data_IF_736737969638
#
_entry.id   IF_736737969638
#
_cell.length_a   1.000
_cell.length_b   1.000
_cell.length_c   1.000
_cell.angle_alpha   90.00
_cell.angle_beta   90.00
_cell.angle_gamma   90.00
#
_symmetry.space_group_name_H-M   'P 1'
#
loop_
_entity.id
_entity.type
_entity.pdbx_description
1 polymer ?
#
# COMPACT_ATOMS: atom_id res chain seq x y z
N UNK A 1 45.48 3.72 -8.78
CA UNK A 1 43.89 3.92 -8.95
C UNK A 1 43.45 2.44 -7.03
N UNK A 2 43.42 2.97 -6.76
CA UNK A 2 43.18 2.20 -4.97
C UNK A 2 42.22 2.49 -4.28
N UNK A 3 41.96 4.39 -4.39
CA UNK A 3 41.56 4.94 -3.28
C UNK A 3 39.99 4.88 -4.22
N UNK A 4 39.65 4.72 -5.75
CA UNK A 4 38.17 4.64 -6.10
C UNK A 4 37.21 3.03 -5.67
N UNK A 5 38.69 2.40 -5.78
CA UNK A 5 37.99 0.53 -5.52
C UNK A 5 37.97 0.60 -3.99
N UNK A 6 38.92 1.21 -3.10
CA UNK A 6 38.66 1.32 -1.08
C UNK A 6 36.92 1.90 -1.32
N UNK A 7 37.05 3.08 -2.36
CA UNK A 7 36.32 4.21 -1.98
C UNK A 7 34.54 3.13 -2.11
N UNK A 8 34.61 2.75 -3.29
CA UNK A 8 33.40 1.19 -3.55
C UNK A 8 33.20 0.29 -2.53
N UNK A 9 34.04 0.00 -1.80
CA UNK A 9 34.16 -1.43 -0.78
C UNK A 9 33.55 -0.50 0.46
N UNK A 10 34.10 0.67 0.81
CA UNK A 10 33.73 1.61 2.09
C UNK A 10 31.90 1.95 1.95
N UNK A 11 31.75 2.37 0.34
CA UNK A 11 30.20 2.67 0.30
C UNK A 11 29.57 1.50 0.34
N UNK A 12 29.79 0.03 0.38
CA UNK A 12 29.18 -1.24 0.68
C UNK A 12 29.31 -2.35 1.98
N UNK A 13 30.24 -1.14 2.64
CA UNK A 13 30.51 -1.56 4.30
C UNK A 13 29.69 -0.60 5.00
N UNK A 14 29.19 0.55 4.62
CA UNK A 14 27.75 1.24 5.09
C UNK A 14 26.50 0.72 5.14
N UNK A 15 26.20 -0.74 5.04
CA UNK A 15 25.33 -1.21 4.91
C UNK A 15 24.91 -1.42 6.05
N UNK A 16 24.08 -0.57 6.71
CA UNK A 16 22.54 -0.71 7.16
C UNK A 16 22.25 -1.65 7.02
N UNK A 17 21.78 -2.55 7.23
CA UNK A 17 20.55 -3.67 6.56
C UNK A 17 19.44 -3.08 6.02
N UNK A 18 19.49 -3.10 4.77
CA UNK A 18 18.41 -2.51 4.23
C UNK A 18 17.32 -3.01 3.96
N UNK A 19 17.57 -4.44 5.05
CA UNK A 19 16.31 -5.80 5.41
C UNK A 19 14.85 -4.89 5.56
N UNK A 20 14.54 -4.21 6.06
CA UNK A 20 13.62 -3.94 6.47
C UNK A 20 13.11 -2.32 6.09
N UNK A 21 13.92 -1.38 4.70
CA UNK A 21 13.26 -0.39 4.15
C UNK A 21 13.86 0.23 2.96
N UNK A 22 13.68 0.57 1.94
CA UNK A 22 13.73 0.97 0.65
C UNK A 22 13.42 1.99 0.20
N UNK A 23 13.70 3.17 -0.87
CA UNK A 23 13.62 3.59 -1.52
C UNK A 23 13.40 2.85 -3.52
N UNK A 24 12.21 3.21 -3.87
CA UNK A 24 11.85 2.19 -5.10
C UNK A 24 12.50 2.77 -6.14
N UNK A 25 12.82 4.19 -6.43
CA UNK A 25 13.27 5.25 -7.12
C UNK A 25 14.62 5.07 -7.46
N UNK A 26 15.64 4.64 -6.47
CA UNK A 26 16.84 4.11 -6.27
C UNK A 26 17.56 3.13 -6.12
N UNK A 27 16.42 2.17 -5.93
CA UNK A 27 16.26 0.85 -6.35
C UNK A 27 15.86 0.10 -7.37
N UNK A 28 15.43 1.06 -8.47
CA UNK A 28 14.64 0.48 -9.44
C UNK A 28 15.42 0.08 -10.43
N UNK A 29 16.95 -0.40 -10.97
CA UNK A 29 17.83 -0.15 -11.70
C UNK A 29 17.04 -1.06 -12.99
N UNK A 30 16.79 -0.54 -13.93
CA UNK A 30 16.38 -1.19 -15.12
C UNK A 30 14.99 -1.41 -15.18
N UNK A 31 14.10 -0.95 -14.15
CA UNK A 31 12.48 -1.11 -14.37
C UNK A 31 12.04 0.29 -13.63
N UNK A 32 10.86 0.47 -13.76
CA UNK A 32 9.91 1.76 -12.85
C UNK A 32 10.18 1.69 -11.74
N UNK A 33 10.15 2.73 -10.66
CA UNK A 33 10.00 2.38 -8.67
C UNK A 33 8.51 1.72 -8.61
N UNK A 34 7.39 1.85 -9.20
CA UNK A 34 5.96 1.30 -9.31
C UNK A 34 6.34 -0.31 -9.42
N UNK A 35 7.08 -0.56 -10.75
CA UNK A 35 7.21 -2.37 -11.05
C UNK A 35 7.97 -3.13 -10.05
N UNK A 36 9.17 -2.06 -9.84
CA UNK A 36 9.93 -2.82 -8.49
C UNK A 36 8.95 -2.87 -7.01
N UNK A 37 8.12 -1.99 -6.57
CA UNK A 37 7.50 -2.10 -5.38
C UNK A 37 6.33 -3.09 -6.07
N UNK A 38 5.96 -3.23 -6.99
CA UNK A 38 5.27 -4.47 -7.19
C UNK A 38 5.62 -5.74 -7.39
N UNK A 39 7.32 -5.81 -8.10
CA UNK A 39 7.63 -7.49 -7.66
C UNK A 39 8.00 -7.69 -5.99
N UNK A 40 8.16 -6.40 -5.52
CA UNK A 40 8.61 -7.15 -4.21
C UNK A 40 7.29 -7.37 -3.48
N UNK A 41 6.59 -6.58 -3.21
CA UNK A 41 5.21 -6.92 -2.62
C UNK A 41 4.50 -8.42 -2.60
N UNK A 42 4.63 -8.99 -4.28
CA UNK A 42 4.14 -9.97 -5.08
C UNK A 42 5.27 -11.12 -4.41
N UNK A 43 6.84 -10.80 -4.22
CA UNK A 43 7.38 -11.62 -3.61
C UNK A 43 7.17 -12.00 -2.22
N UNK A 44 6.89 -11.16 -1.44
CA UNK A 44 6.78 -11.02 -0.35
C UNK A 44 5.40 -11.94 0.12
N UNK A 45 3.85 -11.50 -0.56
CA UNK A 45 3.29 -12.37 -0.71
C UNK A 45 3.04 -13.74 -1.05
N UNK A 46 4.32 -14.02 -1.76
CA UNK A 46 4.43 -15.45 -2.25
C UNK A 46 5.51 -16.55 -1.18
N UNK A 47 6.18 -15.19 -0.64
CA UNK A 47 6.55 -15.99 0.52
C UNK A 47 6.11 -16.21 2.20
N UNK A 48 5.27 -15.64 2.38
CA UNK A 48 4.41 -15.64 3.35
C UNK A 48 2.78 -15.70 2.96
N UNK A 49 2.64 -17.16 2.61
CA UNK A 49 1.29 -17.90 1.89
C UNK A 49 0.48 -17.88 3.03
N UNK A 50 0.18 -17.60 4.65
CA UNK A 50 -0.78 -17.28 5.53
C UNK A 50 -1.51 -15.87 5.34
N UNK A 51 -0.86 -15.09 4.48
CA UNK A 51 -1.26 -13.99 4.46
C UNK A 51 -2.90 -13.77 3.89
N UNK A 52 -3.63 -13.53 3.70
CA UNK A 52 -4.61 -13.02 2.88
C UNK A 52 -5.80 -12.04 3.97
N UNK A 53 -5.18 -10.91 3.82
CA UNK A 53 -5.92 -9.73 4.45
C UNK A 53 -4.73 -9.05 4.06
N UNK A 54 -5.35 -7.62 3.21
CA UNK A 54 -4.33 -6.50 3.00
C UNK A 54 -5.35 -5.50 3.47
N UNK A 55 -4.66 -4.51 3.96
CA UNK A 55 -5.38 -3.49 4.51
C UNK A 55 -4.62 -2.15 4.28
N UNK A 56 -4.54 -1.49 3.33
CA UNK A 56 -4.53 0.06 2.71
C UNK A 56 -5.20 0.97 3.34
N UNK A 57 -4.20 1.79 3.59
CA UNK A 57 -4.73 3.38 4.56
C UNK A 57 -3.53 4.09 3.83
N UNK A 58 -4.57 4.54 2.98
CA UNK A 58 -3.97 6.00 1.90
C UNK A 58 -5.38 7.14 1.83
N UNK A 59 -4.99 8.27 2.21
CA UNK A 59 -5.87 9.03 2.00
C UNK A 59 -6.45 10.29 0.94
N UNK A 60 -5.25 9.54 -0.40
CA UNK A 60 -6.11 10.15 -1.60
C UNK A 60 -6.64 8.63 -2.16
N UNK A 61 -7.37 8.50 -2.82
CA UNK A 61 -7.79 7.41 -3.85
C UNK A 61 -8.39 7.84 -4.57
N UNK A 62 -8.09 7.36 -6.29
CA UNK A 62 -8.32 7.99 -7.67
C UNK A 62 -8.95 6.52 -8.34
N UNK A 63 -9.37 6.60 -8.90
CA UNK A 63 -10.85 5.30 -10.11
C UNK A 63 -8.82 4.71 -10.69
N UNK A 64 -7.94 5.24 -10.85
CA UNK A 64 -7.19 4.42 -11.48
C UNK A 64 -6.00 3.64 -10.25
N UNK A 65 -6.14 4.22 -9.04
CA UNK A 65 -5.58 3.38 -8.06
C UNK A 65 -5.99 2.20 -7.84
N UNK A 66 -7.30 1.45 -8.53
CA UNK A 66 -8.61 1.02 -7.84
C UNK A 66 -6.77 -0.37 -9.15
N UNK A 67 -6.34 -0.03 -10.07
CA UNK A 67 -5.95 -1.27 -11.32
C UNK A 67 -4.55 -1.21 -10.37
N UNK A 68 -3.62 -0.03 -10.02
CA UNK A 68 -2.37 -0.25 -8.87
C UNK A 68 -2.50 -1.12 -7.93
N UNK A 69 -3.43 -0.99 -6.87
CA UNK A 69 -3.56 -1.89 -6.11
C UNK A 69 -3.72 -3.40 -6.70
N UNK A 70 -4.34 -3.58 -7.86
CA UNK A 70 -4.12 -5.02 -8.38
C UNK A 70 -3.31 -5.45 -8.86
N UNK A 71 -2.68 -4.31 -9.53
CA UNK A 71 -1.14 -4.64 -9.54
C UNK A 71 -0.37 -5.11 -8.54
N UNK A 72 -0.20 -4.77 -7.26
CA UNK A 72 0.29 -4.64 -6.28
C UNK A 72 -0.39 -5.87 -5.79
N UNK A 73 -1.17 -6.22 -5.07
CA UNK A 73 -1.88 -7.09 -4.47
C UNK A 73 -2.57 -8.19 -4.95
N UNK A 74 -3.19 -8.31 -6.28
CA UNK A 74 -4.25 -9.16 -6.63
C UNK A 74 -3.27 -10.56 -7.03
N UNK A 75 -4.22 -11.34 -7.65
CA UNK A 75 -3.76 -12.48 -8.43
C UNK A 75 -3.49 -13.74 -7.76
N UNK A 76 -4.16 -13.39 -6.46
CA UNK A 76 -4.47 -14.56 -5.39
C UNK A 76 -5.74 -14.72 -4.75
N UNK A 77 -6.65 -15.38 -5.57
CA UNK A 77 -8.06 -15.42 -5.07
C UNK A 77 -8.67 -15.80 -3.30
N UNK A 78 -7.53 -16.04 -2.80
CA UNK A 78 -7.61 -16.00 -1.43
C UNK A 78 -7.64 -14.53 -0.59
N UNK A 79 -6.78 -13.55 -1.50
CA UNK A 79 -6.81 -12.02 -0.62
C UNK A 79 -8.14 -11.08 -0.49
N UNK A 80 -8.08 -11.03 0.82
CA UNK A 80 -9.11 -9.74 1.16
C UNK A 80 -8.54 -8.55 1.05
N UNK A 81 -8.64 -7.53 0.30
CA UNK A 81 -8.43 -5.80 0.25
C UNK A 81 -9.46 -5.00 0.88
N UNK A 82 -8.98 -4.43 1.95
CA UNK A 82 -9.50 -3.18 2.77
C UNK A 82 -8.80 -2.03 2.65
N UNK A 83 -9.57 -0.89 2.09
CA UNK A 83 -9.00 -0.04 1.75
C UNK A 83 -9.38 1.18 2.42
N UNK A 84 -8.72 1.76 3.28
CA UNK A 84 -9.66 3.51 3.82
C UNK A 84 -8.87 3.94 3.50
N UNK A 85 -9.85 5.16 2.52
CA UNK A 85 -9.04 6.36 2.26
C UNK A 85 -9.97 7.68 2.07
N UNK A 86 -9.76 8.83 2.56
CA UNK A 86 -11.18 9.86 1.71
C UNK A 86 -11.27 9.96 0.11
N UNK A 87 -12.32 9.83 -0.62
CA UNK A 87 -12.90 10.41 -1.16
C UNK A 87 -12.58 11.76 -1.50
N UNK A 88 -11.77 12.23 -1.89
CA UNK A 88 -11.50 13.74 -2.82
C UNK A 88 -12.41 14.06 -3.66
N UNK A 89 -13.20 14.77 -3.33
CA UNK A 89 -14.10 15.52 -4.55
C UNK A 89 -13.00 16.40 -5.31
N UNK A 90 -12.16 16.62 -6.53
CA UNK A 90 -11.94 17.24 -7.16
C UNK A 90 -13.00 18.67 -7.02
N UNK A 91 -12.08 19.93 -6.41
CA UNK A 91 -13.30 20.92 -5.75
C UNK A 91 -13.76 21.83 -6.78
N UNK A 92 -14.22 21.16 -7.95
CA UNK A 92 -14.86 21.61 -9.20
C UNK A 92 -16.31 21.54 -9.22
N UNK A 93 -16.59 20.11 -9.18
CA UNK A 93 -17.90 19.96 -9.15
C UNK A 93 -18.40 18.21 -8.07
N UNK A 94 -19.45 18.20 -7.17
CA UNK A 94 -20.20 16.92 -6.45
C UNK A 94 -20.35 16.00 -7.34
N UNK A 95 -20.91 15.93 -8.74
CA UNK A 95 -21.39 14.97 -9.73
C UNK A 95 -19.98 14.39 -10.13
N UNK A 96 -18.65 14.92 -10.12
CA UNK A 96 -17.52 14.14 -10.73
C UNK A 96 -16.90 12.91 -8.76
N UNK A 97 -17.34 13.38 -8.18
CA UNK A 97 -17.05 12.17 -6.81
C UNK A 97 -18.12 10.94 -6.57
N UNK A 98 -19.66 11.45 -7.01
CA UNK A 98 -20.28 10.38 -7.03
C UNK A 98 -19.88 8.97 -8.50
N UNK A 99 -19.65 9.67 -9.01
CA UNK A 99 -19.16 9.13 -10.66
C UNK A 99 -17.65 8.56 -10.14
N UNK A 100 -17.26 9.15 -9.83
CA UNK A 100 -15.94 8.34 -9.14
C UNK A 100 -15.79 6.98 -8.04
N UNK A 101 -16.98 7.62 -7.21
CA UNK A 101 -17.02 6.38 -6.76
C UNK A 101 -17.95 5.22 -7.21
N UNK A 102 -19.02 5.81 -7.90
CA UNK A 102 -19.44 4.37 -8.51
C UNK A 102 -18.20 3.65 -9.97
N UNK A 103 -17.75 4.30 -10.33
CA UNK A 103 -16.78 3.60 -10.98
C UNK A 103 -15.47 2.77 -10.63
N UNK A 104 -15.07 3.08 -9.30
CA UNK A 104 -14.18 2.48 -8.31
C UNK A 104 -15.01 0.91 -7.82
N UNK A 105 -16.71 1.22 -7.36
CA UNK A 105 -17.41 0.09 -6.88
C UNK A 105 -17.72 -1.12 -7.92
N UNK A 106 -18.28 -0.14 -9.11
CA UNK A 106 -18.09 -1.35 -10.27
C UNK A 106 -16.66 -2.18 -10.59
N UNK A 107 -15.61 -1.16 -10.81
CA UNK A 107 -13.72 -1.76 -10.61
C UNK A 107 -14.30 -2.53 -9.93
N UNK A 108 -14.44 -3.02 -8.53
CA UNK A 108 -13.80 -3.50 -7.25
C UNK A 108 -14.65 -5.26 -7.83
N UNK A 109 -16.03 -4.86 -8.22
CA UNK A 109 -17.03 -6.30 -8.43
C UNK A 109 -16.19 -6.97 -9.37
N UNK A 110 -16.37 -6.07 -10.49
CA UNK A 110 -15.58 -6.99 -11.44
C UNK A 110 -14.39 -7.86 -11.10
N UNK A 111 -13.30 -7.22 -10.07
CA UNK A 111 -12.17 -7.55 -9.46
C UNK A 111 -12.55 -8.78 -8.61
N UNK A 112 -13.73 -9.25 -7.98
CA UNK A 112 -14.27 -9.94 -7.63
C UNK A 112 -14.57 -10.64 -7.99
N UNK A 113 -15.51 -11.12 -9.03
CA UNK A 113 -16.24 -11.73 -9.84
C UNK A 113 -15.52 -12.83 -10.62
N UNK A 114 -14.26 -11.99 -10.79
CA UNK A 114 -13.23 -12.38 -11.80
C UNK A 114 -12.04 -13.22 -10.98
N UNK A 115 -12.10 -13.48 -9.76
CA UNK A 115 -11.64 -13.95 -8.81
C UNK A 115 -9.69 -13.28 -8.65
N UNK A 116 -9.66 -11.97 -8.86
CA UNK A 116 -8.44 -11.51 -8.65
C UNK A 116 -8.38 -11.20 -7.00
N UNK A 117 -9.68 -11.25 -6.36
CA UNK A 117 -9.26 -11.23 -5.16
C UNK A 117 -10.56 -11.89 -4.23
N UNK A 118 -10.57 -12.18 -3.37
CA UNK A 118 -12.01 -12.95 -2.87
C UNK A 118 -12.92 -12.01 -2.37
N UNK A 119 -12.44 -10.83 -1.98
CA UNK A 119 -13.22 -9.71 -1.38
C UNK A 119 -12.53 -8.10 -1.68
N UNK A 120 -13.14 -6.88 -1.75
CA UNK A 120 -12.24 -5.53 -1.62
C UNK A 120 -13.53 -4.82 -0.75
N UNK A 121 -13.06 -4.76 0.42
CA UNK A 121 -13.76 -3.22 1.17
C UNK A 121 -12.94 -2.01 0.81
N UNK A 122 -13.82 -0.68 0.39
CA UNK A 122 -13.12 0.16 0.42
C UNK A 122 -14.24 1.10 1.32
N UNK A 123 -13.44 2.07 2.58
CA UNK A 123 -14.29 2.35 2.83
C UNK A 123 -13.82 4.37 2.85
N UNK A 124 -14.88 5.07 3.24
CA UNK A 124 -14.86 6.03 3.64
C UNK A 124 -14.37 7.02 5.02
N UNK A 125 -13.28 7.38 5.33
CA UNK A 125 -12.99 8.01 6.74
C UNK A 125 -13.65 9.34 6.61
N UNK A 126 -14.00 9.65 7.91
CA UNK A 126 -14.36 10.89 8.03
C UNK A 126 -13.46 11.11 9.01
N UNK A 127 -12.48 10.59 9.45
CA UNK A 127 -11.12 11.34 10.32
C UNK A 127 -9.92 12.15 9.38
N UNK A 128 -9.41 13.21 10.08
CA UNK A 128 -8.15 13.94 9.12
C UNK A 128 -6.98 12.78 9.31
N UNK A 129 -7.02 12.49 8.18
CA UNK A 129 -5.81 11.40 7.55
C UNK A 129 -4.83 12.05 6.71
N UNK A 130 -3.64 11.54 6.78
CA UNK A 130 -2.55 11.88 6.50
C UNK A 130 -1.47 10.33 5.89
N UNK A 131 -1.46 9.67 7.02
CA UNK A 131 -0.87 8.72 7.36
C UNK A 131 -1.09 7.77 6.67
N UNK A 132 0.08 6.62 5.86
CA UNK A 132 0.50 5.43 4.94
C UNK A 132 0.42 4.73 5.38
N UNK A 133 -0.39 3.55 5.20
CA UNK A 133 0.35 2.14 5.92
C UNK A 133 -0.21 0.89 4.84
N UNK A 134 0.65 0.39 4.44
CA UNK A 134 -0.13 -1.17 4.35
C UNK A 134 0.32 -2.00 5.51
N UNK A 135 -0.83 -2.73 5.79
CA UNK A 135 -0.49 -3.81 6.39
C UNK A 135 -1.55 -5.39 6.18
N UNK A 136 -0.23 -6.33 6.48
CA UNK A 136 -0.69 -7.64 5.86
C UNK A 136 -0.98 -8.54 7.30
N UNK A 137 -1.66 -9.54 6.53
CA UNK A 137 -2.45 -10.10 7.91
C UNK A 137 -3.01 -11.62 7.62
N UNK A 138 -3.52 -12.19 8.43
CA UNK A 138 -4.14 -13.49 8.63
C UNK A 138 -5.20 -13.37 9.19
N UNK A 139 -6.41 -13.19 8.46
CA UNK A 139 -7.57 -12.85 9.64
C UNK A 139 -7.42 -11.36 10.52
N UNK A 140 -7.29 -11.79 11.55
CA UNK A 140 -7.31 -10.92 12.96
C UNK A 140 -5.94 -10.23 13.01
N UNK A 141 -4.81 -11.29 12.80
CA UNK A 141 -4.17 -11.48 13.38
C UNK A 141 -2.92 -10.48 12.23
N UNK A 142 -2.02 -9.69 12.38
CA UNK A 142 -1.26 -8.56 11.90
C UNK A 142 0.50 -9.65 11.71
N UNK A 143 0.37 -9.53 10.47
CA UNK A 143 1.91 -10.11 10.19
C UNK A 143 2.71 -8.99 10.09
N UNK A 144 2.69 -7.98 9.52
CA UNK A 144 3.73 -6.97 8.93
C UNK A 144 2.88 -5.48 8.69
N UNK A 145 3.71 -4.59 8.80
CA UNK A 145 2.84 -3.42 8.91
C UNK A 145 4.22 -2.65 7.79
N UNK A 146 3.88 -1.45 6.90
CA UNK A 146 4.56 -0.65 6.05
C UNK A 146 4.02 0.54 6.20
N UNK A 147 5.36 1.46 6.65
CA UNK A 147 4.69 2.91 6.62
C UNK A 147 5.23 3.09 4.75
N UNK A 148 4.37 4.03 4.32
CA UNK A 148 4.85 4.60 3.14
C UNK A 148 4.74 6.04 3.50
N UNK A 149 5.89 6.35 2.13
CA UNK A 149 6.17 8.04 2.34
C UNK A 149 5.37 9.24 1.30
N UNK A 150 4.49 7.99 0.83
CA UNK A 150 3.52 8.70 -0.51
C UNK A 150 2.55 8.23 -1.03
N UNK A 151 1.96 8.48 -1.94
CA UNK A 151 0.54 8.12 -1.97
C UNK A 151 0.92 7.32 -3.27
N UNK A 152 -0.24 5.94 -3.27
CA UNK A 152 -0.06 4.65 -4.41
C UNK A 152 -0.54 5.56 -5.75
N UNK A 153 -1.35 6.79 -5.92
CA UNK A 153 -1.38 7.94 -6.87
C UNK A 153 0.16 8.37 -7.37
N UNK A 154 1.00 8.39 -6.84
CA UNK A 154 2.33 8.78 -7.07
C UNK A 154 3.52 7.75 -8.16
N UNK A 155 2.81 6.86 -7.36
CA UNK A 155 3.62 5.49 -8.24
C UNK A 155 4.85 4.95 -8.03
N UNK A 156 5.57 5.99 -7.07
CA UNK A 156 6.49 5.70 -5.94
C UNK A 156 7.76 6.43 -6.67
N UNK A 157 7.56 7.70 -7.34
CA UNK A 157 8.42 7.83 -8.20
C UNK A 157 8.92 9.14 -7.53
N UNK A 158 8.33 10.00 -6.61
CA UNK A 158 9.03 10.81 -5.46
C UNK A 158 10.07 10.89 -4.25
N UNK A 159 11.00 9.79 -4.41
CA UNK A 159 11.89 9.69 -3.22
C UNK A 159 11.01 8.47 -2.50
N UNK A 160 9.74 8.05 -2.68
CA UNK A 160 8.94 7.93 -1.53
C UNK A 160 10.14 6.33 -0.45
N UNK A 161 9.60 6.46 0.49
CA UNK A 161 10.30 5.63 1.14
C UNK A 161 9.44 4.21 1.91
N UNK A 162 9.66 3.49 1.51
CA UNK A 162 8.72 1.77 2.17
C UNK A 162 9.61 1.40 3.12
N UNK A 163 8.79 1.53 4.48
CA UNK A 163 9.52 0.71 5.62
C UNK A 163 8.99 0.03 6.43
N UNK A 164 9.34 -1.29 6.43
CA UNK A 164 8.58 -2.47 7.39
C UNK A 164 8.50 -2.02 9.03
N UNK A 165 7.43 -1.87 9.71
CA UNK A 165 7.45 -1.51 10.98
C UNK A 165 8.23 -2.76 12.41
N UNK A 166 9.17 -2.52 12.97
CA UNK A 166 9.65 -3.75 13.41
C UNK A 166 9.56 -3.02 14.88
N UNK A 167 9.12 -1.80 15.34
CA UNK A 167 8.91 -1.82 17.05
C UNK A 167 7.55 -1.97 17.10
N UNK A 168 7.68 -2.86 18.47
CA UNK A 168 6.15 -3.50 18.75
C UNK A 168 5.34 -1.86 19.50
N UNK A 169 5.46 -0.98 19.92
CA UNK A 169 5.03 0.12 20.22
C UNK A 169 4.18 0.78 18.96
N UNK A 170 5.05 1.17 18.37
CA UNK A 170 4.96 1.43 16.98
C UNK A 170 3.45 0.87 15.96
N UNK A 171 3.99 -0.26 16.19
CA UNK A 171 2.94 -1.31 15.40
C UNK A 171 1.52 -0.96 16.66
N UNK A 172 1.79 -1.22 17.66
CA UNK A 172 0.49 -1.23 18.42
C UNK A 172 -0.40 0.04 17.71
N UNK A 173 0.09 1.14 17.90
CA UNK A 173 0.03 2.58 17.52
C UNK A 173 -0.75 2.52 16.39
N UNK A 174 -0.33 1.80 15.06
CA UNK A 174 -0.69 1.61 14.60
C UNK A 174 -2.37 1.11 14.15
N UNK A 175 -1.93 -0.23 14.53
CA UNK A 175 -3.39 -0.65 14.63
C UNK A 175 -4.56 -0.06 15.84
N UNK A 176 -4.06 0.57 16.69
CA UNK A 176 -4.70 1.51 17.47
C UNK A 176 -6.01 2.11 16.41
N UNK A 177 -4.75 2.94 15.53
CA UNK A 177 -5.42 4.09 14.76
C UNK A 177 -5.86 3.06 13.57
N UNK A 178 -5.57 2.51 13.03
CA UNK A 178 -6.90 1.19 11.99
C UNK A 178 -8.10 1.30 12.45
N UNK A 179 -7.96 0.92 13.60
CA UNK A 179 -9.46 0.59 14.77
C UNK A 179 -10.26 1.98 14.83
N UNK A 180 -9.56 3.16 14.95
CA UNK A 180 -10.69 4.36 15.20
C UNK A 180 -10.91 4.77 13.83
N UNK A 181 -10.30 4.87 13.16
CA UNK A 181 -10.53 4.74 11.33
C UNK A 181 -11.71 3.92 11.25
N UNK A 182 -11.96 2.73 11.67
CA UNK A 182 -12.61 1.59 11.30
C UNK A 182 -14.20 2.09 12.35
N UNK A 183 -14.09 2.44 13.21
CA UNK A 183 -15.05 3.05 14.35
C UNK A 183 -15.98 3.99 13.71
N UNK A 184 -15.40 5.16 13.04
CA UNK A 184 -16.57 6.03 12.16
C UNK A 184 -16.14 6.28 11.24
N UNK A 185 -16.61 4.94 10.27
CA UNK A 185 -16.84 4.89 8.88
C UNK A 185 -18.24 4.76 8.95
N UNK A 186 -18.86 5.91 7.71
CA UNK A 186 -20.18 5.83 7.20
C UNK A 186 -20.73 5.11 6.22
N UNK A 187 -19.70 4.68 5.41
CA UNK A 187 -19.78 3.99 4.11
C UNK A 187 -19.18 2.71 3.81
N UNK A 188 -19.48 1.31 3.74
CA UNK A 188 -19.15 0.25 2.99
C UNK A 188 -19.48 0.59 1.61
N UNK A 189 -18.38 0.83 0.40
CA UNK A 189 -18.28 0.78 -0.87
C UNK A 189 -18.00 -0.17 -1.80
#
# INVERSE_FOLDING_TARGET
MSYLKERSKRINAKNVQHKNCFIPQIEAVGVTAFNYVVKHFKSYLMSNYEINKIIVIDPYMAVADLQRLTMLFGGNSKNILEVITKFEAFPREESSKQQAIQEIVTGKNKLVENGVFNNINIYHSQMTMHDRYFIFGNNDRIISIFTVGGSINQEFESYIQLQEVSDSYFSDSIIHYHQMLRKDLKDVY
#
